data_IF_005045951709
#
_entry.id   IF_005045951709
#
_cell.length_a   1.000
_cell.length_b   1.000
_cell.length_c   1.000
_cell.angle_alpha   90.00
_cell.angle_beta   90.00
_cell.angle_gamma   90.00
#
_symmetry.space_group_name_H-M   'P 1'
#
loop_
_entity.id
_entity.type
_entity.pdbx_description
1 polymer ?
#
# COMPACT_ATOMS: atom_id res chain seq x y z
N UNK A 1 12.60 18.10 -2.48
CA UNK A 1 12.74 17.42 -3.46
C UNK A 1 12.23 18.33 -4.65
N UNK A 2 12.86 18.44 -5.90
CA UNK A 2 12.31 18.95 -7.44
C UNK A 2 11.43 18.13 -7.78
N UNK A 3 10.50 19.24 -8.76
CA UNK A 3 9.65 18.22 -9.46
C UNK A 3 10.33 18.65 -11.30
N UNK A 4 11.34 18.25 -11.51
CA UNK A 4 12.10 18.50 -12.91
C UNK A 4 12.32 17.79 -13.57
N UNK A 5 11.71 16.06 -13.27
CA UNK A 5 12.03 15.09 -14.17
C UNK A 5 13.27 14.50 -13.67
N UNK A 6 14.32 15.21 -12.84
CA UNK A 6 15.36 14.13 -12.85
C UNK A 6 15.60 13.26 -11.27
N UNK A 7 15.86 12.05 -11.48
CA UNK A 7 16.24 11.34 -10.32
C UNK A 7 16.76 11.93 -9.37
N UNK A 8 16.29 11.63 -8.01
CA UNK A 8 16.78 12.57 -6.65
C UNK A 8 16.78 11.52 -6.13
N UNK A 9 18.03 11.14 -5.19
CA UNK A 9 18.06 10.21 -3.81
C UNK A 9 17.25 10.81 -2.62
N UNK A 10 16.37 9.55 -2.08
CA UNK A 10 15.44 9.90 -1.16
C UNK A 10 16.41 8.85 0.28
N UNK A 11 16.09 9.17 1.16
CA UNK A 11 16.09 7.92 2.64
C UNK A 11 14.65 7.69 2.74
N UNK A 12 13.94 6.62 2.05
CA UNK A 12 12.76 5.92 2.21
C UNK A 12 13.40 4.44 2.28
N UNK A 13 12.91 3.62 2.83
CA UNK A 13 13.08 2.15 2.85
C UNK A 13 12.30 1.57 1.58
N UNK A 14 12.93 0.66 0.85
CA UNK A 14 12.24 -0.16 0.13
C UNK A 14 12.58 0.89 -1.35
N UNK A 15 12.95 2.49 -1.38
CA UNK A 15 13.18 3.20 -2.24
C UNK A 15 14.41 4.04 -2.10
N UNK A 16 15.61 3.97 -3.18
CA UNK A 16 16.84 4.58 -3.00
C UNK A 16 16.51 6.34 -3.94
N UNK A 17 15.83 6.05 -5.10
CA UNK A 17 15.26 7.43 -5.76
C UNK A 17 14.08 7.72 -6.35
N UNK A 18 13.63 8.84 -5.80
CA UNK A 18 12.56 9.21 -6.53
C UNK A 18 12.90 10.43 -7.85
N UNK A 19 11.36 10.09 -8.98
CA UNK A 19 12.00 11.47 -10.22
C UNK A 19 10.33 11.86 -10.13
N UNK A 20 10.19 13.07 -9.81
CA UNK A 20 9.02 13.49 -10.23
C UNK A 20 9.00 14.66 -11.08
N UNK A 21 7.64 14.82 -12.06
CA UNK A 21 7.75 15.80 -13.53
C UNK A 21 6.29 16.18 -13.24
N UNK A 22 6.72 17.69 -13.21
CA UNK A 22 5.35 18.32 -13.63
C UNK A 22 5.04 18.13 -14.90
N UNK A 23 3.79 17.86 -15.21
CA UNK A 23 3.41 17.64 -16.83
C UNK A 23 2.35 18.61 -17.43
N UNK A 24 1.83 19.24 -16.52
CA UNK A 24 0.71 20.95 -16.20
C UNK A 24 0.30 21.04 -15.19
N UNK A 25 -0.28 22.43 -14.99
CA UNK A 25 -0.83 22.97 -13.48
C UNK A 25 -1.66 21.72 -12.71
N UNK A 26 -1.90 20.75 -13.16
CA UNK A 26 -3.20 19.77 -11.68
C UNK A 26 -2.38 18.44 -12.73
N UNK A 27 -1.09 18.15 -13.10
CA UNK A 27 -0.85 17.30 -13.42
C UNK A 27 0.78 16.64 -12.89
N UNK A 28 0.57 15.54 -11.85
CA UNK A 28 2.17 15.31 -11.92
C UNK A 28 2.50 13.76 -12.45
N UNK A 29 3.62 13.35 -12.16
CA UNK A 29 3.82 12.36 -12.78
C UNK A 29 5.63 11.65 -11.65
N UNK A 30 5.39 10.57 -11.21
CA UNK A 30 6.60 10.14 -10.54
C UNK A 30 6.70 8.33 -10.97
N UNK A 31 8.13 8.23 -9.80
CA UNK A 31 8.41 6.72 -10.55
C UNK A 31 9.31 6.80 -9.17
N UNK A 32 9.57 5.55 -9.15
CA UNK A 32 10.53 5.33 -7.52
C UNK A 32 11.34 3.94 -8.51
N UNK A 33 13.14 4.10 -7.64
CA UNK A 33 14.08 3.26 -8.22
C UNK A 33 14.55 2.64 -6.67
N UNK A 34 14.81 1.19 -7.15
CA UNK A 34 15.91 0.86 -5.80
C UNK A 34 17.21 -0.23 -6.42
N UNK A 35 18.17 0.75 -6.51
CA UNK A 35 19.15 -0.02 -6.91
C UNK A 35 19.01 0.35 -9.03
N UNK A 36 18.97 -0.89 -9.60
CA UNK A 36 18.62 -0.46 -11.35
C UNK A 36 17.20 -0.73 -11.55
N UNK A 37 16.48 -0.94 -10.57
CA UNK A 37 15.10 -1.45 -10.91
C UNK A 37 13.90 -0.53 -10.64
N UNK A 38 12.94 0.16 -11.24
CA UNK A 38 12.08 0.83 -11.30
C UNK A 38 10.71 -0.28 -10.83
N UNK A 39 10.62 -0.09 -9.49
CA UNK A 39 9.30 -0.93 -9.12
C UNK A 39 7.90 -0.64 -9.57
N UNK A 40 7.48 0.89 -9.50
CA UNK A 40 6.64 1.31 -9.99
C UNK A 40 6.28 2.63 -10.62
N UNK A 41 5.11 3.21 -11.06
CA UNK A 41 5.04 4.59 -11.52
C UNK A 41 3.79 4.97 -10.82
N UNK A 42 3.59 6.27 -11.14
CA UNK A 42 2.12 6.59 -10.96
C UNK A 42 1.91 8.29 -11.55
N UNK A 43 0.43 8.66 -11.77
CA UNK A 43 0.22 9.68 -12.49
C UNK A 43 -1.14 10.09 -11.72
N UNK A 44 -0.52 11.95 -10.79
CA UNK A 44 -1.46 12.32 -10.35
C UNK A 44 -2.39 13.68 -10.66
N UNK A 45 -3.94 13.71 -10.67
CA UNK A 45 -4.53 14.50 -11.51
C UNK A 45 -5.84 15.28 -11.01
N UNK A 46 -5.12 16.35 -10.48
CA UNK A 46 -6.08 17.35 -9.23
C UNK A 46 -7.48 17.95 -10.37
N UNK A 47 -8.45 17.26 -9.89
CA UNK A 47 -9.97 17.69 -10.63
C UNK A 47 -10.07 19.60 -10.65
N UNK A 48 -10.45 20.26 -12.17
CA UNK A 48 -10.66 21.58 -12.48
C UNK A 48 -11.38 22.61 -11.11
N UNK A 49 -11.79 22.06 -9.88
CA UNK A 49 -12.58 22.30 -8.69
C UNK A 49 -11.32 22.32 -7.69
N UNK A 50 -9.87 21.64 -7.95
CA UNK A 50 -9.23 21.94 -7.24
C UNK A 50 -9.25 20.44 -5.86
N UNK A 51 -10.60 20.22 -5.77
CA UNK A 51 -11.04 19.18 -4.10
C UNK A 51 -10.67 18.47 -4.50
N UNK A 52 -10.65 17.51 -5.44
CA UNK A 52 -10.08 15.86 -5.87
C UNK A 52 -9.04 15.70 -6.11
N UNK A 53 -8.18 14.46 -5.63
CA UNK A 53 -7.06 14.27 -6.81
C UNK A 53 -7.15 12.81 -6.89
N UNK A 54 -7.11 12.20 -8.26
CA UNK A 54 -6.94 10.45 -8.59
C UNK A 54 -5.45 10.47 -8.71
N UNK A 55 -5.30 9.29 -8.10
CA UNK A 55 -3.95 8.95 -8.02
C UNK A 55 -3.75 7.75 -8.99
N UNK A 56 -3.66 7.78 -10.33
CA UNK A 56 -3.32 6.01 -11.31
C UNK A 56 -2.05 5.81 -10.60
N UNK A 57 -1.34 4.35 -10.41
CA UNK A 57 -0.13 3.67 -10.03
C UNK A 57 -0.51 2.21 -10.96
N UNK A 58 0.92 2.24 -11.22
CA UNK A 58 1.20 0.72 -11.61
C UNK A 58 2.31 0.30 -11.10
N UNK A 59 2.19 -0.98 -10.83
CA UNK A 59 3.84 -2.04 -10.00
C UNK A 59 4.37 -2.43 -10.85
N UNK A 60 5.05 -2.85 -11.01
CA UNK A 60 5.78 -3.56 -11.96
C UNK A 60 6.64 -4.91 -11.15
N UNK A 61 6.27 -4.92 -10.21
CA UNK A 61 7.23 -6.18 -9.07
C UNK A 61 5.65 -7.24 -9.03
N UNK A 62 6.19 -8.49 -8.94
CA UNK A 62 5.49 -9.66 -8.64
C UNK A 62 5.43 -10.51 -9.78
N UNK A 63 4.45 -11.46 -10.17
CA UNK A 63 4.17 -12.22 -10.88
C UNK A 63 3.57 -11.88 -12.08
N UNK A 64 2.99 -10.88 -11.92
CA UNK A 64 2.33 -9.97 -12.99
C UNK A 64 2.39 -8.48 -12.70
N UNK A 65 1.96 -7.53 -13.73
CA UNK A 65 2.30 -6.44 -13.82
C UNK A 65 0.84 -5.67 -13.37
N UNK A 66 0.72 -4.98 -12.23
CA UNK A 66 -0.43 -4.44 -11.38
C UNK A 66 -0.97 -3.38 -11.19
N UNK A 67 -2.09 -2.73 -11.40
CA UNK A 67 -2.14 -1.59 -11.86
C UNK A 67 -3.62 -0.92 -11.03
N UNK A 68 -4.19 0.49 -10.53
CA UNK A 68 -4.73 0.49 -9.74
C UNK A 68 -5.01 2.09 -9.64
N UNK A 69 -6.03 2.61 -9.14
CA UNK A 69 -6.42 4.24 -8.74
C UNK A 69 -7.08 4.24 -7.35
N UNK A 70 -6.34 5.33 -6.47
CA UNK A 70 -7.23 6.43 -5.58
C UNK A 70 -7.61 7.66 -5.53
N UNK A 71 -8.54 7.56 -5.12
CA UNK A 71 -9.04 9.22 -5.07
C UNK A 71 -8.94 9.37 -3.54
N UNK A 72 -8.39 10.77 -3.83
CA UNK A 72 -8.30 11.68 -2.38
C UNK A 72 -9.63 13.15 -2.20
N UNK A 73 -9.51 13.17 -1.14
CA UNK A 73 -10.48 14.51 -1.23
C UNK A 73 -8.93 15.87 -0.39
N UNK A 74 -9.03 16.87 -0.44
CA UNK A 74 -8.54 17.80 -0.40
C UNK A 74 -8.58 18.20 1.42
N UNK A 75 -7.80 17.62 1.88
CA UNK A 75 -8.25 18.30 3.43
C UNK A 75 -7.47 19.90 3.71
N UNK A 76 -6.46 20.44 3.11
CA UNK A 76 -6.30 21.63 2.91
C UNK A 76 -5.24 22.19 1.59
N UNK A 77 -4.78 23.51 1.38
CA UNK A 77 -4.38 23.99 0.54
C UNK A 77 -2.99 24.03 0.75
N UNK A 78 -2.71 23.84 -0.73
CA UNK A 78 -0.97 24.06 -0.32
C UNK A 78 -0.75 26.08 -0.25
N UNK A 79 0.47 26.39 0.36
CA UNK A 79 0.61 27.78 -0.03
C UNK A 79 0.28 28.71 -1.00
N UNK A 80 -0.24 29.79 -1.42
CA UNK A 80 -0.55 30.88 -2.34
C UNK A 80 0.69 30.20 -3.53
N UNK A 81 0.34 30.53 -4.47
CA UNK A 81 1.36 30.40 -5.73
C UNK A 81 1.78 28.49 -6.09
N UNK A 82 1.10 27.83 -5.08
CA UNK A 82 1.72 26.27 -5.14
C UNK A 82 1.12 25.19 -6.36
N UNK A 83 1.73 24.47 -6.72
CA UNK A 83 1.18 23.81 -7.84
C UNK A 83 0.23 22.82 -7.15
N UNK A 84 -0.65 23.05 -7.66
CA UNK A 84 -2.24 22.45 -7.54
C UNK A 84 -2.27 20.98 -6.94
N UNK A 85 -1.12 20.37 -7.17
CA UNK A 85 -1.32 19.18 -6.46
C UNK A 85 -0.89 19.17 -5.44
N UNK A 86 -0.26 20.06 -4.70
CA UNK A 86 0.15 21.07 -3.43
C UNK A 86 -0.80 20.87 -1.99
N UNK A 87 -0.51 20.31 -0.97
CA UNK A 87 -1.22 20.44 0.41
C UNK A 87 -1.56 19.53 1.04
N UNK A 88 -2.78 19.13 1.82
CA UNK A 88 -3.08 17.88 2.54
C UNK A 88 -3.94 17.09 2.10
N UNK A 89 -3.62 15.87 1.51
CA UNK A 89 -5.04 15.40 1.04
C UNK A 89 -5.58 13.79 1.74
N UNK A 90 -6.97 13.28 2.28
CA UNK A 90 -7.15 12.30 2.76
C UNK A 90 -8.05 11.43 1.95
N UNK A 91 -7.52 10.19 1.50
CA UNK A 91 -7.57 8.99 0.62
C UNK A 91 -9.81 8.82 0.97
N UNK A 92 -10.12 9.12 -0.21
CA UNK A 92 -12.03 9.43 -0.23
C UNK A 92 -12.37 8.03 -0.94
N UNK A 93 -11.52 7.40 -1.61
CA UNK A 93 -12.11 6.36 -2.48
C UNK A 93 -10.90 5.68 -2.58
N UNK A 94 -11.28 4.24 -2.48
CA UNK A 94 -10.22 2.98 -3.43
C UNK A 94 -10.62 3.01 -4.79
N UNK A 95 -10.09 3.09 -5.73
CA UNK A 95 -10.30 2.62 -7.36
C UNK A 95 -10.45 1.52 -7.74
N UNK A 96 -11.09 1.40 -8.94
CA UNK A 96 -10.42 -0.02 -9.76
C UNK A 96 -9.06 -0.79 -9.63
N UNK A 97 -9.15 -1.60 -9.03
CA UNK A 97 -7.32 -2.43 -9.34
C UNK A 97 -7.80 -3.56 -10.38
N UNK A 98 -6.48 -4.10 -10.33
CA UNK A 98 -6.42 -5.19 -11.18
C UNK A 98 -6.61 -6.43 -10.35
N UNK A 99 -7.02 -7.28 -11.41
CA UNK A 99 -7.58 -9.33 -10.28
C UNK A 99 -6.26 -9.21 -9.26
N UNK A 100 -5.00 -8.90 -9.92
CA UNK A 100 -3.76 -9.73 -9.41
C UNK A 100 -3.30 -8.70 -8.00
N UNK A 101 -3.47 -7.59 -7.98
CA UNK A 101 -3.52 -6.87 -7.38
C UNK A 101 -4.34 -6.99 -5.97
N UNK A 102 -5.40 -7.55 -6.06
CA UNK A 102 -6.28 -7.92 -5.05
C UNK A 102 -6.68 -9.13 -4.65
N UNK A 103 -6.09 -10.19 -5.52
CA UNK A 103 -5.95 -11.49 -5.63
C UNK A 103 -4.64 -12.34 -4.53
N UNK A 104 -5.29 -13.33 -3.36
CA UNK A 104 -4.25 -13.15 -2.55
C UNK A 104 -5.00 -14.51 -2.19
N UNK A 105 -4.13 -15.70 -1.33
CA UNK A 105 -4.74 -17.17 -0.85
C UNK A 105 -4.25 -17.20 1.09
N UNK A 106 -4.89 -17.19 1.39
CA UNK A 106 -4.40 -17.93 2.97
C UNK A 106 -4.71 -19.54 3.10
N UNK A 107 -4.01 -20.15 3.52
CA UNK A 107 -3.30 -21.24 3.92
C UNK A 107 -3.42 -21.57 5.13
N UNK A 108 -4.26 -22.29 6.49
CA UNK A 108 -4.14 -23.06 7.10
C UNK A 108 -4.03 -24.13 7.45
N UNK A 109 -3.08 -24.77 8.02
CA UNK A 109 -2.57 -26.11 8.47
C UNK A 109 -2.25 -25.86 9.86
N UNK A 110 -3.22 -27.03 11.06
CA UNK A 110 -2.67 -26.58 12.02
C UNK A 110 -2.31 -25.33 12.82
N UNK A 111 -1.35 -25.12 13.28
CA UNK A 111 -0.99 -23.88 13.78
C UNK A 111 0.10 -22.89 12.45
N UNK A 112 0.03 -23.35 11.35
CA UNK A 112 1.00 -22.94 10.38
C UNK A 112 -0.06 -22.14 9.87
N UNK A 113 0.37 -20.34 9.46
CA UNK A 113 -0.30 -19.98 7.84
C UNK A 113 0.54 -19.65 7.14
N UNK A 114 0.17 -19.76 5.80
CA UNK A 114 0.73 -19.38 4.10
C UNK A 114 -0.27 -18.72 3.85
N UNK A 115 -0.07 -16.95 3.70
CA UNK A 115 0.00 -16.07 2.91
C UNK A 115 0.75 -15.96 1.47
N UNK A 116 -0.19 -16.38 0.26
CA UNK A 116 0.75 -15.97 -1.30
C UNK A 116 -0.23 -15.02 -1.76
N UNK A 117 0.49 -13.83 -2.60
CA UNK A 117 -0.24 -13.15 -3.50
C UNK A 117 0.67 -12.69 -4.67
N UNK A 118 0.54 -12.10 -5.52
CA UNK A 118 1.22 -11.19 -6.79
C UNK A 118 2.61 -10.49 -6.56
N UNK A 119 2.69 -10.09 -5.38
CA UNK A 119 4.12 -9.08 -5.10
C UNK A 119 4.46 -9.87 -3.89
N UNK A 120 4.52 -11.23 -3.40
CA UNK A 120 5.19 -12.08 -2.30
C UNK A 120 4.39 -12.80 -1.32
N UNK A 121 4.68 -13.49 -0.53
CA UNK A 121 3.61 -13.87 1.14
C UNK A 121 4.62 -14.02 2.03
N UNK A 122 3.99 -15.49 3.23
CA UNK A 122 4.77 -15.17 4.27
C UNK A 122 3.84 -16.73 4.48
N UNK A 123 5.31 -17.84 5.29
CA UNK A 123 4.81 -18.82 6.24
C UNK A 123 4.92 -18.14 7.53
N UNK A 124 4.32 -18.23 8.22
CA UNK A 124 4.38 -17.92 9.60
C UNK A 124 3.66 -19.01 10.76
N UNK A 125 3.99 -19.18 12.04
CA UNK A 125 2.96 -19.89 13.03
C UNK A 125 2.34 -18.96 13.93
N UNK A 126 1.42 -19.16 14.28
CA UNK A 126 0.37 -18.62 14.47
C UNK A 126 0.57 -18.66 16.02
N UNK A 127 1.09 -16.86 16.67
CA UNK A 127 1.13 -16.96 17.96
C UNK A 127 2.76 -17.42 17.98
N UNK A 128 3.12 -17.55 17.10
CA UNK A 128 4.83 -17.00 16.86
C UNK A 128 5.97 -16.30 17.16
N UNK A 129 7.34 -16.12 16.78
CA UNK A 129 7.87 -15.36 16.26
C UNK A 129 7.88 -14.49 15.13
N UNK A 130 7.96 -13.37 14.90
CA UNK A 130 7.49 -12.44 13.29
C UNK A 130 8.63 -12.79 12.48
N UNK A 131 8.04 -13.71 11.41
CA UNK A 131 8.67 -13.39 10.18
C UNK A 131 8.96 -12.30 9.37
N UNK A 132 9.73 -12.24 8.45
CA UNK A 132 10.09 -11.33 7.03
C UNK A 132 9.28 -12.25 5.78
N UNK A 133 8.35 -11.02 5.71
CA UNK A 133 7.70 -11.62 3.83
C UNK A 133 8.73 -11.94 3.04
N UNK A 134 8.19 -12.41 2.03
CA UNK A 134 8.80 -12.74 0.96
C UNK A 134 8.95 -11.06 0.47
N UNK A 135 10.41 -11.36 -0.52
CA UNK A 135 10.67 -10.32 -1.28
C UNK A 135 10.46 -9.08 -0.05
N UNK A 136 10.79 -8.93 0.56
CA UNK A 136 10.78 -7.71 1.97
C UNK A 136 12.04 -6.93 1.35
N UNK A 137 12.20 -6.04 1.01
CA UNK A 137 13.32 -5.06 0.42
C UNK A 137 13.47 -3.27 1.49
N UNK A 138 12.16 -3.51 2.18
CA UNK A 138 11.65 -2.58 3.33
C UNK A 138 12.43 -3.08 4.89
N UNK A 139 12.49 -4.00 5.00
CA UNK A 139 13.44 -4.44 6.40
C UNK A 139 12.00 -4.70 7.65
N UNK A 140 10.49 -5.32 6.94
CA UNK A 140 9.56 -5.21 7.85
C UNK A 140 9.65 -6.84 8.14
N UNK A 141 8.80 -7.16 9.41
CA UNK A 141 8.50 -8.09 9.98
C UNK A 141 7.09 -8.21 10.45
N UNK A 142 6.32 -9.63 9.82
CA UNK A 142 5.32 -10.12 10.65
C UNK A 142 5.07 -10.86 11.46
N UNK A 143 4.30 -10.51 12.35
CA UNK A 143 3.48 -11.65 13.34
C UNK A 143 2.60 -12.04 13.59
N UNK A 144 1.42 -13.44 13.19
CA UNK A 144 0.33 -13.82 12.94
C UNK A 144 -0.21 -14.16 14.41
N UNK A 145 -1.50 -13.74 15.05
CA UNK A 145 -2.13 -14.42 16.27
C UNK A 145 -3.27 -14.80 15.63
N UNK A 146 -3.80 -15.82 16.33
CA UNK A 146 -5.40 -16.26 16.28
C UNK A 146 -6.25 -15.52 17.72
N UNK A 147 -6.73 -14.48 16.80
CA UNK A 147 -7.52 -13.52 18.32
C UNK A 147 -8.90 -14.09 18.26
N UNK A 148 -9.41 -15.32 17.32
CA UNK A 148 -11.29 -16.03 17.59
C UNK A 148 -10.88 -17.22 17.00
N UNK A 149 -11.85 -17.77 16.93
CA UNK A 149 -12.57 -19.09 15.98
C UNK A 149 -11.89 -19.33 14.80
N UNK A 150 -12.29 -18.09 14.37
CA UNK A 150 -11.90 -17.88 13.04
C UNK A 150 -11.75 -16.04 12.33
N UNK A 151 -11.04 -15.59 13.63
CA UNK A 151 -10.71 -14.47 13.78
C UNK A 151 -8.93 -14.46 14.12
N UNK A 152 -8.33 -13.78 12.90
CA UNK A 152 -6.40 -13.36 12.76
C UNK A 152 -6.26 -12.08 13.05
N UNK A 153 -5.30 -11.90 13.56
CA UNK A 153 -4.35 -10.63 13.49
C UNK A 153 -3.36 -10.70 13.03
N UNK A 154 -2.74 -9.61 11.70
CA UNK A 154 -1.59 -9.86 11.49
C UNK A 154 -0.69 -7.98 11.72
N UNK A 155 0.32 -8.14 12.28
CA UNK A 155 1.39 -7.14 12.92
C UNK A 155 2.01 -6.85 12.32
N UNK A 156 2.42 -6.12 11.62
CA UNK A 156 3.70 -5.52 10.82
C UNK A 156 4.25 -4.79 11.62
N UNK A 157 6.06 -4.57 11.70
CA UNK A 157 6.70 -4.40 12.38
C UNK A 157 7.62 -3.15 11.13
N UNK A 158 8.77 -2.45 11.54
CA UNK A 158 9.83 -2.09 10.77
C UNK A 158 10.66 -1.30 12.24
N UNK A 159 11.81 -1.95 12.24
CA UNK A 159 12.48 -1.00 13.23
C UNK A 159 12.16 -1.29 14.48
N UNK A 160 11.21 -2.06 14.98
CA UNK A 160 11.19 -2.16 16.39
C UNK A 160 9.44 -1.22 16.51
N UNK A 161 9.07 -0.53 15.46
CA UNK A 161 7.71 -0.04 15.51
C UNK A 161 6.95 -0.65 14.81
N UNK A 162 5.10 -0.65 14.72
CA UNK A 162 4.57 -0.99 14.49
C UNK A 162 4.16 -0.28 13.78
N UNK A 163 4.01 -0.19 12.87
CA UNK A 163 3.39 -0.08 11.51
C UNK A 163 2.30 -0.10 10.48
N UNK A 164 1.90 -1.11 11.38
CA UNK A 164 0.30 -1.85 10.20
C UNK A 164 -0.35 -2.70 10.99
N UNK A 165 -1.23 -2.60 11.77
CA UNK A 165 -2.21 -4.01 12.30
C UNK A 165 -3.43 -4.38 11.20
N UNK A 166 -3.53 -5.45 10.85
CA UNK A 166 -4.49 -6.22 9.62
C UNK A 166 -5.43 -7.02 10.75
N UNK A 167 -6.49 -6.33 11.01
CA UNK A 167 -7.70 -7.77 11.57
C UNK A 167 -8.36 -8.38 10.61
N UNK A 168 -8.30 -9.75 10.43
CA UNK A 168 -8.71 -10.30 9.51
C UNK A 168 -10.47 -11.39 10.15
N UNK A 169 -11.64 -11.48 9.55
CA UNK A 169 -12.22 -12.48 10.30
C UNK A 169 -13.10 -13.39 8.89
N UNK A 170 -13.25 -14.51 9.29
CA UNK A 170 -13.61 -15.31 8.19
C UNK A 170 -15.13 -15.80 8.14
N UNK A 171 -15.91 -15.84 8.06
CA UNK A 171 -17.61 -16.16 7.62
C UNK A 171 -18.10 -16.59 6.54
N UNK A 172 -17.85 -17.79 6.54
CA UNK A 172 -18.24 -18.97 5.58
C UNK A 172 -17.34 -18.78 4.25
N UNK A 173 -17.68 -17.92 3.21
CA UNK A 173 -17.23 -17.49 1.82
C UNK A 173 -16.84 -16.39 2.03
N UNK A 174 -16.95 -15.60 3.01
CA UNK A 174 -16.99 -14.15 3.17
C UNK A 174 -15.33 -14.03 4.23
N UNK A 175 -14.19 -13.21 4.16
CA UNK A 175 -13.50 -12.11 4.55
C UNK A 175 -13.79 -10.78 4.82
N UNK A 176 -13.36 -10.92 5.82
CA UNK A 176 -13.76 -9.21 6.05
C UNK A 176 -12.23 -8.94 6.75
N UNK A 177 -11.82 -7.50 6.18
CA UNK A 177 -10.33 -7.22 6.68
C UNK A 177 -10.42 -5.71 7.19
N UNK A 178 -10.06 -5.24 8.23
CA UNK A 178 -9.60 -3.94 8.89
C UNK A 178 -7.96 -3.99 8.90
N UNK A 179 -7.58 -3.21 8.12
CA UNK A 179 -6.39 -2.45 8.00
C UNK A 179 -5.68 -0.82 8.98
N UNK A 180 -5.25 -0.94 10.25
CA UNK A 180 -5.23 0.33 10.68
C UNK A 180 -3.57 0.29 10.85
N UNK A 181 -3.37 1.88 10.52
CA UNK A 181 -1.93 2.41 10.98
C UNK A 181 -2.26 3.06 12.06
N UNK A 182 -1.75 2.43 13.02
CA UNK A 182 -1.58 2.61 14.68
C UNK A 182 -0.54 3.87 15.02
N UNK A 183 0.20 4.84 13.99
CA UNK A 183 0.75 6.01 13.97
C UNK A 183 0.16 6.75 13.32
N UNK A 184 -0.96 7.03 13.04
CA UNK A 184 -2.04 8.30 12.65
C UNK A 184 -3.16 7.96 12.83
N UNK A 185 -3.77 6.24 13.59
CA UNK A 185 -5.17 5.90 13.77
C UNK A 185 -5.91 5.67 12.78
N UNK A 186 -5.32 5.93 11.34
CA UNK A 186 -6.47 5.50 9.96
C UNK A 186 -7.11 4.70 9.80
N UNK A 187 -7.48 4.02 9.19
CA UNK A 187 -8.19 2.60 9.23
C UNK A 187 -8.89 2.48 7.51
N UNK A 188 -8.89 1.39 7.12
CA UNK A 188 -9.32 1.17 6.18
C UNK A 188 -9.63 0.15 6.15
N UNK A 189 -11.26 -0.27 5.83
CA UNK A 189 -12.20 -1.56 5.94
C UNK A 189 -12.64 -2.57 4.66
N UNK A 190 -12.38 -3.31 4.59
CA UNK A 190 -12.93 -4.23 3.45
C UNK A 190 -13.79 -5.56 3.66
N UNK A 191 -14.60 -5.91 2.43
CA UNK A 191 -14.99 -7.68 2.85
C UNK A 191 -14.73 -8.02 1.26
N UNK A 192 -14.36 -9.33 1.02
CA UNK A 192 -14.66 -9.96 -0.19
C UNK A 192 -14.78 -11.32 -0.27
N UNK A 193 -15.33 -11.79 -1.05
CA UNK A 193 -15.86 -13.21 -1.19
C UNK A 193 -14.97 -14.03 -1.87
N UNK A 194 -15.03 -15.21 -1.63
CA UNK A 194 -13.72 -16.12 -2.09
C UNK A 194 -14.21 -16.73 -3.29
N UNK A 195 -13.47 -16.75 -4.45
CA UNK A 195 -13.81 -17.11 -5.71
C UNK A 195 -13.12 -18.29 -6.00
#
# INVERSE_FOLDING_TARGET
MTADGEWQSVERPGVDNLKVTLVDDSTLESSSRKGEEVPGESAWNVSEDGQTMTLSWTNFRGDETTNGSTTYARASAGPDGSHAVSGEWTVSQLGEMSDAAVTWTYTIDGDTITSTGNSGGYTATLGGDPVTPEDDDTGGVLAVDKTGENSYRETYSRDGEVINVLDLTVDGDTLSGASTDPRDGSTVRWTEKRH
#
